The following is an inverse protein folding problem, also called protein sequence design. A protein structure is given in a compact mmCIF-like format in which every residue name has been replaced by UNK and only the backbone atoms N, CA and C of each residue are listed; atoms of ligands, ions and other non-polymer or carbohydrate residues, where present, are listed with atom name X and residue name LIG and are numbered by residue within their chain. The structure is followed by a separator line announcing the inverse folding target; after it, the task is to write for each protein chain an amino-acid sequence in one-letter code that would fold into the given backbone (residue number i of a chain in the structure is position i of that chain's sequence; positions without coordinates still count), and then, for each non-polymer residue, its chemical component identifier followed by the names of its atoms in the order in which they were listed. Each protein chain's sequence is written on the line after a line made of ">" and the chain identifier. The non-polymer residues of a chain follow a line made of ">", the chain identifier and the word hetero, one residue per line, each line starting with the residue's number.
data_IF_249959957666
#
_entry.id   IF_249959957666
#
_cell.length_a   1.000
_cell.length_b   1.000
_cell.length_c   1.000
_cell.angle_alpha   90.00
_cell.angle_beta   90.00
_cell.angle_gamma   90.00
#
_symmetry.space_group_name_H-M   'P 1'
#
loop_
_entity.id
_entity.type
_entity.pdbx_description
1 polymer ?
#
# COMPACT_ATOMS: atom_id res chain seq x y z
N UNK A 1 -4.42 10.87 -8.92
CA UNK A 1 -4.56 11.89 -7.93
C UNK A 1 -5.54 12.08 -6.95
N UNK A 2 -6.45 12.69 -7.22
CA UNK A 2 -7.71 12.59 -6.45
C UNK A 2 -8.26 11.24 -6.16
N UNK A 3 -8.17 10.82 -7.18
CA UNK A 3 -8.81 9.24 -7.37
C UNK A 3 -8.10 8.26 -6.75
N UNK A 4 -7.00 8.50 -6.22
CA UNK A 4 -6.38 7.62 -4.88
C UNK A 4 -6.82 8.02 -4.15
N UNK A 5 -6.72 9.33 -3.71
CA UNK A 5 -7.50 9.62 -2.08
C UNK A 5 -8.79 9.37 -2.54
N UNK A 6 -9.47 9.28 -3.06
CA UNK A 6 -10.98 8.48 -2.70
C UNK A 6 -11.23 7.29 -2.29
N UNK A 7 -10.59 6.27 -3.36
CA UNK A 7 -10.26 4.96 -3.42
C UNK A 7 -9.43 4.53 -1.90
N UNK A 8 -8.55 5.31 -1.51
CA UNK A 8 -8.08 4.78 0.14
C UNK A 8 -9.00 4.92 1.21
N UNK A 9 -9.78 6.42 1.10
CA UNK A 9 -10.52 6.23 1.90
C UNK A 9 -11.51 5.42 1.82
N UNK A 10 -12.19 5.14 0.76
CA UNK A 10 -13.23 4.22 0.34
C UNK A 10 -12.72 2.88 1.38
N UNK A 11 -11.70 2.46 0.41
CA UNK A 11 -11.48 1.25 1.58
C UNK A 11 -10.86 1.30 2.82
N UNK A 12 -10.66 2.22 3.36
CA UNK A 12 -10.38 2.51 5.23
C UNK A 12 -11.94 2.15 5.71
N UNK A 13 -12.56 2.88 4.65
CA UNK A 13 -14.48 2.87 5.52
C UNK A 13 -14.97 1.42 5.24
N UNK A 14 -14.26 0.72 4.19
CA UNK A 14 -15.53 -0.57 4.37
C UNK A 14 -15.11 -1.44 4.99
N UNK A 15 -13.00 -1.68 5.49
CA UNK A 15 -12.51 -2.50 6.47
C UNK A 15 -13.49 -2.17 7.53
N UNK A 16 -13.28 -0.91 8.44
CA UNK A 16 -13.95 -0.24 9.58
C UNK A 16 -15.20 -1.12 9.45
N UNK A 17 -15.91 -0.72 8.67
CA UNK A 17 -17.70 -1.48 8.88
C UNK A 17 -17.45 -2.30 8.81
N UNK A 18 -16.73 -3.37 8.17
CA UNK A 18 -16.76 -4.94 8.35
C UNK A 18 -16.84 -5.37 9.63
N UNK A 19 -15.78 -4.70 10.42
CA UNK A 19 -15.17 -5.00 11.54
C UNK A 19 -16.10 -4.33 12.64
N UNK A 20 -17.20 -3.40 12.31
CA UNK A 20 -18.15 -2.86 12.97
C UNK A 20 -17.22 -1.79 14.02
N UNK A 21 -16.51 -1.29 13.61
CA UNK A 21 -15.94 -0.15 14.18
C UNK A 21 -16.18 1.10 14.17
N UNK A 22 -16.39 2.37 14.82
CA UNK A 22 -16.65 3.59 14.65
C UNK A 22 -14.84 4.10 14.66
N UNK A 23 -15.68 5.74 13.60
CA UNK A 23 -13.96 6.13 13.20
C UNK A 23 -13.83 6.52 14.74
N UNK A 24 -14.25 6.89 15.64
CA UNK A 24 -13.56 7.94 17.06
C UNK A 24 -12.83 6.15 17.25
N UNK A 25 -12.59 4.95 17.68
CA UNK A 25 -12.17 3.72 17.87
C UNK A 25 -10.99 3.90 17.40
N UNK A 26 -11.24 3.67 15.57
CA UNK A 26 -9.84 3.48 14.95
C UNK A 26 -9.07 4.92 14.93
N UNK A 27 -9.40 5.67 14.95
CA UNK A 27 -8.53 6.61 15.50
C UNK A 27 -7.87 6.83 16.42
N UNK A 28 -8.71 6.56 18.10
CA UNK A 28 -7.88 5.96 18.94
C UNK A 28 -6.54 4.73 18.59
N UNK A 29 -7.25 3.89 18.50
CA UNK A 29 -6.24 2.93 18.28
C UNK A 29 -5.27 3.25 17.10
N UNK A 30 -5.42 3.84 16.39
CA UNK A 30 -4.17 3.69 15.14
C UNK A 30 -3.40 5.28 15.68
N UNK A 31 -3.71 5.95 17.15
CA UNK A 31 -3.07 7.16 17.29
C UNK A 31 -3.08 8.53 16.58
N UNK A 32 -4.27 8.83 15.99
CA UNK A 32 -4.26 9.62 15.24
C UNK A 32 -5.58 10.29 15.21
N UNK A 33 -5.90 12.30 14.74
CA UNK A 33 -6.87 12.36 15.45
C UNK A 33 -8.26 12.11 14.55
N UNK A 34 -9.40 11.69 15.50
CA UNK A 34 -10.44 11.52 14.80
C UNK A 34 -10.94 12.64 13.53
N UNK A 35 -10.58 13.55 13.35
CA UNK A 35 -10.69 14.61 12.30
C UNK A 35 -10.07 14.10 11.00
N UNK A 36 -8.80 13.71 11.31
CA UNK A 36 -7.85 13.40 9.99
C UNK A 36 -8.25 11.80 9.82
N UNK A 37 -8.94 11.27 10.68
CA UNK A 37 -9.74 9.64 9.57
C UNK A 37 -10.54 10.03 9.22
N UNK A 38 -11.28 11.00 9.93
CA UNK A 38 -12.76 12.10 8.55
C UNK A 38 -12.17 11.96 7.42
N UNK A 39 -11.52 13.03 7.16
CA UNK A 39 -10.97 13.86 6.12
C UNK A 39 -10.32 12.18 5.03
N UNK A 40 -9.71 11.43 5.56
CA UNK A 40 -8.93 10.38 4.71
C UNK A 40 -10.28 9.47 4.42
N UNK A 41 -11.00 8.85 4.90
CA UNK A 41 -12.55 8.42 4.73
C UNK A 41 -13.58 9.23 3.58
N UNK A 42 -13.25 10.55 3.91
CA UNK A 42 -14.11 11.32 2.81
C UNK A 42 -13.82 11.26 1.47
N UNK A 43 -11.94 11.37 1.39
CA UNK A 43 -11.64 11.58 -0.14
C UNK A 43 -10.47 12.81 0.13
N UNK A 44 -10.72 13.76 1.38
CA UNK A 44 -9.87 15.19 1.63
C UNK A 44 -8.72 15.27 1.84
N UNK A 45 -8.40 14.10 2.08
CA UNK A 45 -6.98 14.04 2.45
C UNK A 45 -6.34 12.55 1.93
N UNK A 46 -5.07 12.49 1.94
CA UNK A 46 -4.56 11.32 1.81
C UNK A 46 -3.37 10.98 2.74
N UNK A 47 -3.96 10.05 3.40
CA UNK A 47 -2.68 9.60 4.70
C UNK A 47 -1.66 9.13 4.04
N UNK A 48 -0.01 9.68 4.82
CA UNK A 48 1.42 9.46 4.20
C UNK A 48 0.76 7.77 4.60
N UNK A 49 2.28 7.09 4.27
CA UNK A 49 2.49 5.61 4.41
C UNK A 49 2.62 5.46 6.07
N UNK A 50 2.99 5.76 6.79
CA UNK A 50 3.16 6.08 8.11
C UNK A 50 1.79 6.12 9.31
N UNK A 51 0.91 7.23 8.59
CA UNK A 51 -0.41 7.21 8.91
C UNK A 51 -1.43 6.17 8.81
N UNK A 52 -1.04 5.54 7.39
CA UNK A 52 -1.98 4.27 6.62
C UNK A 52 -1.44 2.73 7.02
N UNK A 53 -0.26 3.01 7.68
CA UNK A 53 0.35 2.01 8.48
C UNK A 53 -0.47 1.45 9.73
N UNK A 54 -0.58 2.78 10.59
CA UNK A 54 -1.08 2.61 11.99
C UNK A 54 -2.87 2.65 11.39
N UNK A 55 -3.24 2.76 11.00
CA UNK A 55 -4.55 2.77 10.37
C UNK A 55 -4.95 1.50 10.20
N UNK A 56 -3.98 0.74 9.28
CA UNK A 56 -3.57 -0.60 9.22
C UNK A 56 -3.44 -1.52 10.36
N UNK A 57 -3.10 -1.86 11.20
CA UNK A 57 -2.58 -2.29 12.61
C UNK A 57 -4.15 -2.03 13.26
N UNK A 58 -4.87 -0.58 13.52
CA UNK A 58 -5.50 -0.50 14.09
C UNK A 58 -6.89 -1.03 13.48
N UNK A 59 -7.17 -1.27 12.07
CA UNK A 59 -7.84 -2.41 11.74
C UNK A 59 -7.29 -4.04 11.20
N UNK A 60 -6.13 -4.06 11.96
CA UNK A 60 -6.09 -5.15 12.36
C UNK A 60 -5.77 -5.74 10.47
N UNK A 61 -5.41 -5.56 9.67
CA UNK A 61 -5.94 -5.53 8.21
C UNK A 61 -4.40 -5.55 7.26
N UNK A 62 -3.53 -5.94 6.57
CA UNK A 62 -2.66 -5.91 6.10
C UNK A 62 -2.58 -4.06 4.60
N UNK A 63 -1.43 -3.46 4.95
CA UNK A 63 -1.87 -2.04 4.45
C UNK A 63 -2.18 -2.35 3.59
N UNK A 64 -1.75 -3.16 2.53
CA UNK A 64 -1.68 -3.47 1.70
C UNK A 64 -3.31 -3.35 1.37
N UNK A 65 -4.10 -4.02 1.81
CA UNK A 65 -5.78 -4.14 1.60
C UNK A 65 -6.25 -2.58 1.63
N UNK A 66 -5.41 -1.76 1.95
CA UNK A 66 -5.92 -0.28 2.44
C UNK A 66 -5.58 0.54 1.21
N UNK A 67 -4.98 0.25 -0.09
CA UNK A 67 -4.53 0.56 -1.05
C UNK A 67 -4.85 -0.41 -2.49
N UNK A 68 -4.83 0.59 -3.66
CA UNK A 68 -5.24 -0.34 -4.83
C UNK A 68 -3.97 -0.11 -5.96
N UNK A 69 -4.08 -0.26 -7.05
CA UNK A 69 -2.64 -0.54 -7.12
C UNK A 69 -2.09 0.85 -7.80
N UNK A 70 -3.29 1.49 -8.02
CA UNK A 70 -2.66 3.11 -8.61
C UNK A 70 -2.23 3.86 -7.41
N UNK A 71 -2.92 3.91 -6.72
CA UNK A 71 -2.30 4.13 -5.00
C UNK A 71 -1.53 3.54 -4.24
N UNK A 72 -0.85 2.88 -4.20
CA UNK A 72 0.11 2.26 -4.17
C UNK A 72 1.25 2.34 -4.69
N UNK A 73 1.11 2.95 -5.99
CA UNK A 73 2.45 3.42 -6.49
C UNK A 73 2.47 4.80 -6.57
N UNK A 74 1.75 5.30 -6.69
CA UNK A 74 1.82 6.71 -5.84
C UNK A 74 2.21 6.98 -4.43
N UNK A 75 1.71 6.36 -3.40
CA UNK A 75 1.85 6.87 -2.05
C UNK A 75 3.47 6.32 -1.91
N UNK A 76 4.10 4.77 -2.71
CA UNK A 76 5.57 4.51 -2.34
C UNK A 76 6.30 5.36 -3.41
N UNK A 77 5.81 6.19 -4.03
CA UNK A 77 7.02 7.38 -4.91
C UNK A 77 6.82 8.45 -4.40
N UNK A 78 6.01 8.98 -3.54
CA UNK A 78 6.01 10.22 -2.59
C UNK A 78 6.56 9.80 -1.49
N UNK A 79 6.80 8.59 -1.00
CA UNK A 79 7.71 8.01 0.18
C UNK A 79 9.15 7.63 -0.08
N UNK A 80 9.37 7.52 -1.26
CA UNK A 80 11.15 7.43 -1.86
C UNK A 80 11.02 6.05 -1.89
N UNK A 81 10.32 5.23 -1.22
CA UNK A 81 10.72 3.48 -1.01
C UNK A 81 11.16 3.32 -2.28
N UNK A 82 12.18 2.06 -2.22
CA UNK A 82 12.94 1.44 -2.87
C UNK A 82 12.26 0.46 -4.25
N UNK A 83 12.20 0.28 -5.50
CA UNK A 83 11.47 -0.82 -5.98
C UNK A 83 11.81 -2.05 -5.33
N UNK A 84 12.81 -2.26 -4.97
CA UNK A 84 13.23 -3.75 -4.00
C UNK A 84 12.52 -3.91 -3.11
N UNK A 85 12.33 -2.70 -2.30
CA UNK A 85 11.75 -2.95 -1.26
C UNK A 85 10.29 -3.07 -1.32
N UNK A 86 9.95 -2.71 -1.79
CA UNK A 86 8.35 -3.08 -2.82
C UNK A 86 8.21 -4.64 -2.85
N UNK A 87 8.86 -5.00 -3.86
CA UNK A 87 9.12 -6.03 -3.98
C UNK A 87 9.27 -7.20 -3.12
N UNK A 88 10.36 -7.21 -2.33
CA UNK A 88 10.67 -8.07 -0.92
C UNK A 88 9.37 -7.94 0.07
N UNK A 89 8.85 -6.71 0.10
CA UNK A 89 7.39 -7.26 1.06
C UNK A 89 6.26 -8.33 -0.08
N UNK A 90 6.20 -7.89 -0.96
CA UNK A 90 5.13 -8.51 -1.75
C UNK A 90 5.91 -10.26 -1.64
N UNK A 91 7.23 -10.46 -2.00
CA UNK A 91 7.55 -11.86 -1.76
C UNK A 91 7.80 -12.41 -0.55
N UNK A 92 7.79 -11.51 0.50
CA UNK A 92 7.51 -12.36 1.76
C UNK A 92 6.01 -12.66 2.21
N UNK A 93 5.07 -12.42 1.52
CA UNK A 93 3.45 -12.50 1.73
C UNK A 93 3.36 -13.48 1.00
N UNK A 94 4.07 -14.35 -0.02
CA UNK A 94 3.84 -15.28 -0.25
C UNK A 94 4.39 -16.93 0.14
N UNK A 95 3.40 -18.07 0.18
CA UNK A 95 4.37 -18.94 0.73
C UNK A 95 5.83 -19.86 -0.29
N UNK A 96 6.41 -20.68 0.32
CA UNK A 96 7.20 -20.96 -0.43
C UNK A 96 7.53 -21.52 -1.85
N UNK A 97 6.05 -22.29 -2.60
CA UNK A 97 5.93 -21.86 -4.05
C UNK A 97 5.40 -20.41 -4.59
N UNK A 98 4.46 -20.22 -4.00
CA UNK A 98 4.85 -18.34 -4.68
C UNK A 98 5.86 -18.16 -4.73
N UNK A 99 6.76 -18.16 -3.58
CA UNK A 99 8.23 -17.13 -3.57
C UNK A 99 9.07 -18.05 -5.00
N UNK A 100 8.96 -19.23 -5.07
CA UNK A 100 9.83 -19.89 -6.23
C UNK A 100 9.04 -19.14 -7.76
N UNK A 101 7.82 -18.92 -7.58
CA UNK A 101 6.92 -18.67 -9.28
C UNK A 101 7.83 -17.14 -9.09
N UNK A 102 7.59 -16.24 -7.75
CA UNK A 102 8.12 -14.93 -7.95
C UNK A 102 9.60 -14.81 -8.31
N UNK A 103 10.55 -15.64 -7.91
CA UNK A 103 11.39 -15.78 -8.24
C UNK A 103 11.44 -15.87 -10.51
N UNK A 104 11.20 -16.96 -10.32
CA UNK A 104 11.27 -17.40 -11.77
C UNK A 104 10.47 -16.27 -12.44
N UNK A 105 9.73 -15.53 -12.21
CA UNK A 105 8.88 -14.37 -13.13
C UNK A 105 10.19 -13.28 -13.44
N UNK A 106 10.83 -12.83 -12.14
CA UNK A 106 11.67 -11.41 -12.20
C UNK A 106 12.91 -12.39 -13.31
N UNK A 107 13.29 -13.49 -13.13
CA UNK A 107 14.15 -14.16 -13.90
C UNK A 107 14.14 -14.08 -15.54
N UNK A 108 12.88 -14.14 -16.11
CA UNK A 108 12.09 -14.33 -17.10
C UNK A 108 11.95 -12.77 -17.33
N UNK A 109 12.03 -11.86 -16.61
CA UNK A 109 11.85 -10.10 -17.05
C UNK A 109 13.13 -10.08 -17.38
N UNK A 110 14.48 -10.76 -17.35
CA UNK A 110 16.08 -10.17 -17.17
C UNK A 110 16.08 -10.78 -18.75
N UNK A 111 15.57 -11.68 -18.92
CA UNK A 111 15.49 -11.75 -20.13
C UNK A 111 14.90 -10.96 -21.40
N UNK A 112 14.41 -10.10 -21.43
CA UNK A 112 13.81 -9.93 -22.21
C UNK A 112 13.93 -8.49 -22.32
N UNK A 113 14.88 -8.04 -23.46
CA UNK A 113 15.91 -6.82 -24.18
C UNK A 113 15.14 -5.61 -23.47
N UNK A 114 13.81 -4.69 -23.77
CA UNK A 114 13.28 -3.97 -23.76
C UNK A 114 13.51 -3.43 -22.03
N UNK A 115 13.77 -4.80 -21.15
CA UNK A 115 12.98 -4.41 -19.91
C UNK A 115 14.59 -4.56 -18.89
N UNK A 116 16.12 -4.62 -19.84
CA UNK A 116 17.11 -4.78 -19.72
C UNK A 116 17.93 -3.26 -19.46
N UNK A 117 18.90 -3.41 -18.16
CA UNK A 117 19.54 -1.98 -17.87
C UNK A 117 20.38 -1.60 -19.10
N UNK A 118 20.23 -0.32 -19.79
CA UNK A 118 21.32 0.12 -20.65
C UNK A 118 22.43 -0.47 -20.02
N UNK A 119 23.44 -0.54 -21.38
CA UNK A 119 24.84 -0.51 -20.82
C UNK A 119 25.45 1.07 -20.87
N UNK A 120 26.46 1.09 -19.61
CA UNK A 120 26.66 2.46 -19.27
C UNK A 120 27.95 2.86 -20.34
N UNK A 121 27.30 4.04 -20.80
CA UNK A 121 27.75 4.58 -21.97
C UNK A 121 28.56 5.86 -21.66
N UNK A 122 30.08 5.45 -22.55
CA UNK A 122 31.24 6.23 -22.36
C UNK A 122 31.02 7.85 -22.77
#
# INVERSE_FOLDING_TARGET
>A
MKASSQETGRLIREERKKKGLTQAVVAKNAGIAVNSLRLYEAGKRCPNLDQLSKIAKALDVDIYSLMDFDTASDVLAGMFIAPEEHLLTAFYRLNPEGQAKAVERVEELTEIPKYQKKPPQD
#
